data_IF_012462714233
#
_entry.id   IF_012462714233
#
_cell.length_a   1.000
_cell.length_b   1.000
_cell.length_c   1.000
_cell.angle_alpha   90.00
_cell.angle_beta   90.00
_cell.angle_gamma   90.00
#
_symmetry.space_group_name_H-M   'P 1'
#
loop_
_entity.id
_entity.type
_entity.pdbx_description
1 polymer ?
#
# COMPACT_ATOMS: atom_id res chain seq x y z
N UNK A 1 -35.76 -17.89 -4.20
CA UNK A 1 -34.72 -18.36 -4.72
C UNK A 1 -33.77 -17.84 -3.46
N UNK A 2 -33.20 -18.42 -2.81
CA UNK A 2 -32.32 -17.79 -1.45
C UNK A 2 -30.77 -17.45 -1.88
N UNK A 3 -30.08 -17.85 -3.26
CA UNK A 3 -28.67 -17.62 -3.82
C UNK A 3 -29.01 -16.20 -4.06
N UNK A 4 -29.92 -15.46 -4.79
CA UNK A 4 -30.48 -14.14 -4.87
C UNK A 4 -29.79 -13.21 -4.13
N UNK A 5 -30.76 -13.48 -3.12
CA UNK A 5 -30.31 -12.55 -1.38
C UNK A 5 -28.91 -12.73 -1.19
N UNK A 6 -28.14 -14.20 -1.24
CA UNK A 6 -26.83 -14.40 -0.88
C UNK A 6 -26.07 -13.34 -1.64
N UNK A 7 -25.88 -13.61 -2.85
CA UNK A 7 -24.92 -12.90 -4.03
C UNK A 7 -25.18 -11.01 -3.57
N UNK A 8 -26.79 -10.80 -3.51
CA UNK A 8 -26.93 -9.61 -3.23
C UNK A 8 -26.23 -8.92 -1.76
N UNK A 9 -25.81 -10.00 -0.99
CA UNK A 9 -24.99 -9.32 0.42
C UNK A 9 -23.71 -9.16 0.55
N UNK A 10 -23.15 -10.58 -0.16
CA UNK A 10 -21.77 -10.78 -0.71
C UNK A 10 -21.49 -9.06 -1.43
N UNK A 11 -22.50 -9.14 -2.67
CA UNK A 11 -21.85 -7.92 -3.59
C UNK A 11 -21.58 -6.58 -2.71
N UNK A 12 -22.97 -6.12 -1.54
CA UNK A 12 -22.87 -5.01 -0.71
C UNK A 12 -21.96 -4.70 0.34
N UNK A 13 -21.09 -6.19 0.83
CA UNK A 13 -19.82 -6.27 1.59
C UNK A 13 -18.87 -5.81 0.66
N UNK A 14 -18.44 -6.39 -0.24
CA UNK A 14 -17.80 -6.39 -0.97
C UNK A 14 -17.66 -4.99 -1.65
N UNK A 15 -18.68 -4.31 -1.90
CA UNK A 15 -18.89 -2.88 -2.34
C UNK A 15 -18.11 -1.86 -0.82
N UNK A 16 -18.53 -2.42 0.30
CA UNK A 16 -18.52 -1.61 1.74
C UNK A 16 -17.08 -1.12 1.53
N UNK A 17 -16.32 -3.12 1.61
CA UNK A 17 -14.27 -2.54 1.50
C UNK A 17 -14.03 -2.30 0.66
N UNK A 18 -14.48 -2.09 -0.45
CA UNK A 18 -14.11 -1.42 -1.32
C UNK A 18 -13.96 0.29 -1.01
N UNK A 19 -14.97 0.35 -0.81
CA UNK A 19 -14.92 2.17 -0.72
C UNK A 19 -13.96 2.46 0.51
N UNK A 20 -14.35 1.61 1.20
CA UNK A 20 -13.36 1.96 2.68
C UNK A 20 -11.96 2.11 2.58
N UNK A 21 -11.92 0.62 1.69
CA UNK A 21 -9.99 1.25 1.44
C UNK A 21 -9.92 1.49 0.42
N UNK A 22 -10.65 2.62 -0.52
CA UNK A 22 -10.82 3.80 -1.26
C UNK A 22 -10.51 4.88 -0.84
N UNK A 23 -11.26 5.35 0.71
CA UNK A 23 -11.12 6.33 1.24
C UNK A 23 -10.03 6.34 2.47
N UNK A 24 -9.91 5.08 2.93
CA UNK A 24 -7.95 5.64 3.54
C UNK A 24 -7.02 5.66 2.98
N UNK A 25 -7.11 4.90 1.61
CA UNK A 25 -6.24 5.14 0.59
C UNK A 25 -6.14 6.67 0.02
N UNK A 26 -6.96 6.99 0.13
CA UNK A 26 -7.22 8.35 -0.37
C UNK A 26 -7.07 9.62 0.89
N UNK A 27 -6.73 8.90 2.49
CA UNK A 27 -6.74 10.03 3.34
C UNK A 27 -5.41 10.69 3.51
N UNK A 28 -5.39 11.96 3.56
CA UNK A 28 -3.76 12.53 3.96
C UNK A 28 -2.78 11.88 4.59
N UNK A 29 -3.10 11.53 5.84
CA UNK A 29 -2.20 10.25 6.23
C UNK A 29 -1.12 9.69 5.23
N UNK A 30 -2.10 8.52 4.68
CA UNK A 30 -1.48 7.80 3.72
C UNK A 30 -0.38 8.31 2.13
N UNK A 31 0.39 8.02 2.05
CA UNK A 31 1.24 7.61 1.55
C UNK A 31 2.00 9.19 1.72
N UNK A 32 1.64 10.04 2.64
CA UNK A 32 2.38 11.28 3.31
C UNK A 32 3.66 11.08 3.45
N UNK A 33 4.61 12.19 3.09
CA UNK A 33 5.75 12.16 3.43
C UNK A 33 6.29 11.87 5.32
N UNK A 34 7.39 11.32 5.44
CA UNK A 34 7.74 11.41 6.97
C UNK A 34 7.59 12.77 7.79
N UNK A 35 7.90 12.66 9.09
CA UNK A 35 7.75 14.07 9.74
C UNK A 35 7.84 13.69 11.10
N UNK A 36 8.67 14.59 11.87
CA UNK A 36 9.10 14.00 13.43
C UNK A 36 9.96 13.20 13.92
N UNK A 37 9.71 12.45 14.95
CA UNK A 37 10.20 11.63 14.91
C UNK A 37 10.79 10.30 14.19
N UNK A 38 9.28 10.21 13.37
CA UNK A 38 9.54 9.16 12.21
C UNK A 38 10.64 9.86 11.00
N UNK A 39 10.77 10.95 10.61
CA UNK A 39 11.18 11.64 9.86
C UNK A 39 13.20 11.12 10.47
N UNK A 40 13.30 11.32 11.94
CA UNK A 40 14.32 11.21 12.72
C UNK A 40 15.09 9.35 12.34
N UNK A 41 14.46 9.04 12.62
CA UNK A 41 14.60 7.50 12.75
C UNK A 41 14.74 7.34 11.04
N UNK A 42 13.94 7.65 9.94
CA UNK A 42 14.77 7.57 9.20
C UNK A 42 16.06 7.56 8.47
N UNK A 43 16.27 9.37 8.56
CA UNK A 43 17.63 9.82 8.80
C UNK A 43 18.86 9.33 9.29
N UNK A 44 18.70 8.59 10.49
CA UNK A 44 19.48 7.79 11.94
C UNK A 44 19.89 6.73 10.94
N UNK A 45 19.22 6.08 9.47
CA UNK A 45 19.50 4.96 9.17
C UNK A 45 20.76 4.81 8.16
N UNK A 46 21.76 3.84 8.55
CA UNK A 46 23.10 4.10 7.92
C UNK A 46 23.00 3.94 5.68
N UNK A 47 21.48 3.14 5.63
CA UNK A 47 21.66 3.09 4.51
C UNK A 47 20.43 4.25 3.68
N UNK A 48 20.32 5.36 4.41
CA UNK A 48 19.17 6.13 4.20
C UNK A 48 20.07 7.65 3.89
N UNK A 49 20.54 7.65 2.54
CA UNK A 49 21.33 8.60 1.79
C UNK A 49 20.48 9.06 0.34
N UNK A 50 20.86 10.53 0.56
CA UNK A 50 20.08 11.62 -0.67
C UNK A 50 18.61 11.32 -0.55
N UNK A 51 18.09 10.68 0.28
CA UNK A 51 16.67 10.86 0.47
C UNK A 51 15.89 9.43 0.61
N UNK A 52 16.78 8.58 0.23
CA UNK A 52 16.39 7.18 -0.62
C UNK A 52 17.12 6.23 0.08
N UNK A 53 16.54 4.85 0.58
CA UNK A 53 17.20 3.74 0.82
C UNK A 53 17.77 3.26 0.18
N UNK A 54 19.06 2.75 0.01
CA UNK A 54 19.83 2.01 -0.44
C UNK A 54 19.83 0.69 -0.06
N UNK A 55 19.01 -0.17 -1.39
CA UNK A 55 19.54 -1.55 -1.09
C UNK A 55 20.30 -2.38 -1.07
N UNK A 56 20.62 -3.30 -0.35
CA UNK A 56 21.77 -4.16 -0.52
C UNK A 56 21.68 -4.99 -1.32
N UNK A 57 20.73 -6.01 -1.90
CA UNK A 57 20.74 -6.71 -2.80
C UNK A 57 20.28 -5.94 -3.57
N UNK A 58 20.75 -5.94 -5.38
CA UNK A 58 19.81 -5.96 -6.14
C UNK A 58 18.30 -5.68 -6.46
N UNK A 59 17.44 -4.83 -6.33
CA UNK A 59 15.76 -5.29 -6.72
C UNK A 59 15.67 -5.98 -7.90
N UNK A 60 15.04 -7.34 -7.47
CA UNK A 60 14.62 -8.03 -9.00
C UNK A 60 13.95 -7.05 -9.56
N UNK A 61 14.27 -7.37 -11.13
CA UNK A 61 13.53 -6.90 -12.10
C UNK A 61 12.15 -6.99 -12.09
N UNK A 62 11.55 -6.12 -12.18
CA UNK A 62 10.02 -6.68 -12.27
C UNK A 62 9.86 -6.62 -13.47
N UNK A 63 10.48 -7.17 -14.61
CA UNK A 63 9.89 -7.19 -16.08
C UNK A 63 9.09 -8.09 -16.43
N UNK A 64 8.33 -7.93 -17.48
CA UNK A 64 6.88 -8.35 -17.50
C UNK A 64 7.82 -9.85 -18.13
N UNK A 65 8.73 -10.09 -18.76
CA UNK A 65 9.28 -10.90 -19.45
C UNK A 65 9.69 -11.40 -18.42
N UNK A 66 9.55 -11.64 -17.21
CA UNK A 66 10.17 -12.48 -15.40
C UNK A 66 9.26 -13.06 -15.43
N UNK A 67 7.82 -13.13 -15.46
CA UNK A 67 6.87 -13.09 -14.69
C UNK A 67 5.89 -13.50 -16.24
N UNK A 68 6.32 -14.09 -17.62
CA UNK A 68 6.11 -15.19 -18.62
C UNK A 68 6.61 -16.38 -19.00
#
# INVERSE_FOLDING_TARGET
>A
MPWRKILIGLAVIGSVVVLCGYLVLSSAPFGAAATGERLARIESHPRFRDGAFTNVEPQASTELADLL
#
